data_IF_655834732452
#
_entry.id   IF_655834732452
#
_cell.length_a   1.000
_cell.length_b   1.000
_cell.length_c   1.000
_cell.angle_alpha   90.00
_cell.angle_beta   90.00
_cell.angle_gamma   90.00
#
_symmetry.space_group_name_H-M   'P 1'
#
loop_
_entity.id
_entity.type
_entity.pdbx_description
1 polymer ?
#
# COMPACT_ATOMS: atom_id res chain seq x y z
N UNK A 1 -20.11 -2.30 -7.62
CA UNK A 1 -19.10 -2.75 -9.71
C UNK A 1 -18.08 -2.26 -10.34
N UNK A 2 -17.33 -2.70 -10.86
CA UNK A 2 -16.06 -1.68 -11.62
C UNK A 2 -16.28 -2.27 -13.20
N UNK A 3 -16.67 -0.86 -13.96
CA UNK A 3 -16.62 -0.83 -14.89
C UNK A 3 -15.15 -0.40 -15.96
N UNK A 4 -15.22 -0.87 -17.07
CA UNK A 4 -13.73 -0.59 -17.20
C UNK A 4 -13.82 -0.70 -19.34
N UNK A 5 -13.58 0.56 -19.78
CA UNK A 5 -13.54 0.69 -21.14
C UNK A 5 -12.07 1.63 -21.93
N UNK A 6 -11.41 1.23 -22.57
CA UNK A 6 -10.00 1.57 -22.77
C UNK A 6 -8.90 1.72 -21.69
N UNK A 7 -8.79 2.66 -21.09
CA UNK A 7 -7.63 2.88 -19.51
C UNK A 7 -8.17 3.43 -18.63
N UNK A 8 -10.11 3.75 -18.91
CA UNK A 8 -10.48 4.00 -17.63
C UNK A 8 -11.14 3.31 -16.95
N UNK A 9 -11.50 3.45 -15.71
CA UNK A 9 -12.08 2.92 -14.94
C UNK A 9 -13.56 3.32 -14.35
N UNK A 10 -14.76 2.72 -13.97
CA UNK A 10 -15.88 3.39 -13.52
C UNK A 10 -16.20 2.83 -12.18
N UNK A 11 -17.34 3.36 -11.78
CA UNK A 11 -17.90 3.01 -10.28
C UNK A 11 -19.40 2.64 -10.74
N UNK A 12 -19.91 1.81 -10.58
CA UNK A 12 -21.25 1.65 -10.37
C UNK A 12 -21.90 0.98 -9.07
N UNK A 13 -23.39 1.96 -8.51
CA UNK A 13 -23.59 1.40 -7.50
C UNK A 13 -25.09 2.09 -7.84
N UNK A 14 -25.88 1.63 -6.94
CA UNK A 14 -27.28 1.56 -7.00
C UNK A 14 -28.16 2.52 -6.27
N UNK A 15 -28.79 3.38 -6.77
CA UNK A 15 -29.71 4.22 -5.96
C UNK A 15 -31.29 3.30 -5.50
N UNK A 16 -31.05 2.94 -4.35
CA UNK A 16 -32.51 2.05 -4.02
C UNK A 16 -33.93 3.02 -3.93
N UNK A 17 -33.76 4.30 -3.67
CA UNK A 17 -35.06 5.44 -3.41
C UNK A 17 -35.17 5.48 -4.79
N UNK A 18 -34.24 5.80 -5.97
CA UNK A 18 -34.84 6.15 -7.32
C UNK A 18 -34.84 4.98 -8.53
N UNK A 19 -34.24 3.89 -7.96
CA UNK A 19 -34.56 2.64 -8.35
C UNK A 19 -33.66 3.00 -10.21
N UNK A 20 -32.17 3.68 -9.72
CA UNK A 20 -31.14 4.13 -10.65
C UNK A 20 -30.20 3.35 -10.94
N UNK A 21 -29.20 3.52 -11.24
CA UNK A 21 -27.78 2.68 -11.20
C UNK A 21 -26.89 4.40 -11.77
N UNK A 22 -25.71 4.66 -10.76
CA UNK A 22 -25.08 5.73 -11.41
C UNK A 22 -23.43 5.13 -11.18
N UNK A 23 -22.94 5.89 -11.90
CA UNK A 23 -21.20 5.76 -11.70
C UNK A 23 -20.60 6.91 -11.91
N UNK A 24 -19.34 7.00 -11.54
CA UNK A 24 -18.46 7.86 -12.15
C UNK A 24 -17.32 7.66 -12.61
N UNK A 25 -16.19 7.70 -13.50
CA UNK A 25 -14.84 7.84 -13.93
C UNK A 25 -14.30 7.78 -12.31
N UNK A 26 -13.44 7.00 -12.29
CA UNK A 26 -12.50 6.74 -11.02
C UNK A 26 -10.83 6.87 -11.65
N UNK A 27 -9.83 7.49 -10.37
CA UNK A 27 -8.55 7.41 -10.48
C UNK A 27 -8.22 8.48 -11.77
N UNK A 28 -9.64 9.38 -11.56
CA UNK A 28 -9.18 10.99 -12.30
C UNK A 28 -9.45 12.38 -11.63
N UNK A 29 -8.95 13.37 -11.78
CA UNK A 29 -9.66 14.72 -11.05
C UNK A 29 -10.61 15.63 -11.70
N UNK A 30 -10.99 14.90 -12.40
CA UNK A 30 -12.33 15.69 -13.10
C UNK A 30 -13.29 14.46 -12.47
N UNK A 31 -14.76 15.07 -12.57
CA UNK A 31 -15.89 14.82 -11.88
C UNK A 31 -16.59 14.67 -13.05
N UNK A 32 -16.16 13.30 -13.61
CA UNK A 32 -17.12 12.59 -14.76
C UNK A 32 -18.22 11.56 -14.34
N UNK A 33 -19.58 11.98 -14.50
CA UNK A 33 -20.62 11.16 -13.92
C UNK A 33 -21.67 10.51 -14.70
N UNK A 34 -21.93 9.63 -14.79
CA UNK A 34 -23.04 8.96 -16.02
C UNK A 34 -24.07 8.20 -15.09
N UNK A 35 -25.18 7.87 -15.50
CA UNK A 35 -26.29 7.11 -15.25
C UNK A 35 -27.35 6.13 -16.00
N UNK A 36 -28.05 5.55 -15.52
CA UNK A 36 -29.17 4.88 -16.36
C UNK A 36 -30.06 3.59 -15.25
N UNK A 37 -31.10 3.43 -15.99
CA UNK A 37 -31.98 2.28 -15.47
C UNK A 37 -31.55 1.06 -15.22
N UNK A 38 -30.90 0.35 -16.39
CA UNK A 38 -30.18 -0.67 -16.34
C UNK A 38 -28.97 -0.77 -16.44
N UNK A 39 -28.80 -2.30 -16.10
CA UNK A 39 -26.35 -2.67 -16.08
C UNK A 39 -26.42 -2.28 -17.64
N UNK A 40 -26.82 -2.78 -18.59
CA UNK A 40 -26.61 -2.49 -20.00
C UNK A 40 -26.65 -1.56 -20.54
N UNK A 41 -27.69 -0.25 -20.04
CA UNK A 41 -27.05 1.31 -20.10
C UNK A 41 -26.38 1.79 -19.60
N UNK A 42 -26.18 1.16 -18.63
CA UNK A 42 -25.06 2.00 -17.58
C UNK A 42 -23.67 1.63 -18.09
N UNK A 43 -23.35 0.64 -18.52
CA UNK A 43 -22.05 0.23 -19.62
C UNK A 43 -21.81 1.26 -20.69
N UNK A 44 -22.98 1.24 -21.59
CA UNK A 44 -23.49 2.06 -22.28
C UNK A 44 -22.89 3.53 -22.49
N UNK A 45 -23.86 4.38 -21.28
CA UNK A 45 -23.43 5.71 -20.33
C UNK A 45 -22.43 5.99 -20.23
N UNK A 46 -21.40 4.68 -19.48
CA UNK A 46 -20.18 4.31 -19.32
C UNK A 46 -18.88 5.29 -20.18
N UNK A 47 -19.27 4.34 -21.08
CA UNK A 47 -18.67 4.25 -22.53
C UNK A 47 -18.59 5.52 -23.09
N UNK A 48 -19.84 5.96 -23.48
CA UNK A 48 -20.36 7.42 -23.86
C UNK A 48 -19.69 8.64 -23.14
N UNK A 49 -19.30 8.33 -21.86
CA UNK A 49 -19.35 9.57 -20.81
C UNK A 49 -17.51 9.35 -21.01
N UNK A 50 -17.02 8.26 -21.24
CA UNK A 50 -15.33 8.42 -21.53
C UNK A 50 -15.09 8.60 -22.92
N UNK A 51 -16.15 8.77 -24.03
CA UNK A 51 -15.91 9.39 -25.31
C UNK A 51 -15.89 10.74 -25.02
N UNK A 52 -17.10 11.31 -24.33
CA UNK A 52 -16.81 12.94 -24.43
C UNK A 52 -15.62 13.59 -23.38
N UNK A 53 -15.72 12.88 -22.57
CA UNK A 53 -14.54 13.53 -21.93
C UNK A 53 -13.05 13.84 -22.49
N UNK A 54 -12.97 12.43 -23.13
CA UNK A 54 -11.60 12.46 -24.51
C UNK A 54 -12.16 13.71 -25.62
N UNK A 55 -13.09 13.48 -25.79
CA UNK A 55 -13.49 14.89 -26.75
C UNK A 55 -13.21 16.38 -25.89
N UNK A 56 -13.65 16.50 -25.24
CA UNK A 56 -13.67 17.95 -24.23
C UNK A 56 -12.50 18.31 -23.94
N UNK A 57 -11.31 16.91 -23.61
CA UNK A 57 -10.30 17.20 -23.60
C UNK A 57 -9.23 18.20 -24.41
N UNK A 58 -10.10 17.35 -26.20
CA UNK A 58 -9.25 17.44 -27.43
C UNK A 58 -9.62 18.86 -27.32
N UNK A 59 -11.02 19.58 -27.31
CA UNK A 59 -11.44 20.80 -27.41
C UNK A 59 -11.06 21.76 -26.99
N UNK A 60 -10.94 21.87 -25.97
CA UNK A 60 -10.19 22.28 -24.48
C UNK A 60 -8.44 22.38 -24.71
N UNK A 61 -7.91 21.83 -25.49
CA UNK A 61 -6.30 21.41 -25.75
C UNK A 61 -6.16 20.83 -24.58
N UNK A 62 -6.85 20.32 -23.45
CA UNK A 62 -6.22 19.84 -22.38
C UNK A 62 -5.72 18.49 -22.42
N UNK A 63 -5.11 17.95 -21.91
CA UNK A 63 -4.32 16.22 -22.13
C UNK A 63 -4.94 15.56 -21.51
N UNK A 64 -5.92 14.67 -21.77
CA UNK A 64 -6.39 13.71 -20.77
C UNK A 64 -5.94 12.88 -19.51
N UNK A 65 -5.84 12.68 -18.46
CA UNK A 65 -6.04 12.72 -17.14
C UNK A 65 -5.87 10.82 -17.59
N UNK A 66 -4.55 10.41 -17.53
CA UNK A 66 -4.53 8.50 -17.69
C UNK A 66 -4.52 8.43 -15.83
N UNK A 67 -5.55 7.48 -15.43
CA UNK A 67 -5.36 6.71 -14.72
C UNK A 67 -4.30 6.37 -14.61
N UNK A 68 -3.49 6.13 -13.06
CA UNK A 68 -2.79 5.18 -12.30
C UNK A 68 -1.54 5.08 -12.92
N UNK A 69 -1.18 6.33 -13.62
CA UNK A 69 0.25 6.64 -14.62
C UNK A 69 1.41 6.28 -13.53
N UNK A 70 1.84 5.69 -12.45
CA UNK A 70 2.92 4.71 -11.68
C UNK A 70 3.45 5.96 -10.48
N UNK A 71 2.67 7.13 -10.58
CA UNK A 71 3.34 7.84 -9.80
C UNK A 71 2.48 7.73 -8.27
N UNK A 72 2.75 7.99 -7.46
CA UNK A 72 2.21 7.31 -5.92
C UNK A 72 3.17 8.48 -4.84
N UNK A 73 2.60 9.04 -4.50
CA UNK A 73 3.26 10.47 -3.20
C UNK A 73 3.11 9.79 -2.41
N UNK A 74 3.88 9.47 -1.16
CA UNK A 74 3.01 8.68 -0.03
C UNK A 74 3.45 9.85 1.14
N UNK A 75 3.04 10.33 2.27
CA UNK A 75 3.75 10.63 4.06
C UNK A 75 3.75 9.69 4.52
N UNK A 76 4.69 9.54 5.14
CA UNK A 76 5.17 8.35 5.74
C UNK A 76 5.85 9.00 7.31
N UNK A 77 6.00 8.22 8.65
CA UNK A 77 6.35 8.37 9.83
C UNK A 77 8.20 9.05 9.32
N UNK A 78 8.53 9.88 10.21
CA UNK A 78 10.03 10.27 9.81
C UNK A 78 11.12 8.97 10.06
N UNK A 79 11.01 8.23 11.11
CA UNK A 79 11.13 6.90 11.61
C UNK A 79 11.14 5.92 10.89
N UNK A 80 9.74 5.64 9.81
CA UNK A 80 9.51 4.60 8.52
C UNK A 80 10.40 5.26 7.09
N UNK A 81 10.66 6.41 7.31
CA UNK A 81 11.40 6.61 6.22
C UNK A 81 13.34 6.61 6.09
N UNK A 82 13.36 7.17 7.71
CA UNK A 82 15.08 6.18 7.72
C UNK A 82 15.13 4.95 7.84
N UNK A 83 14.35 4.20 8.17
CA UNK A 83 14.65 2.69 8.04
C UNK A 83 14.27 2.05 6.49
N UNK A 84 13.36 2.35 5.79
CA UNK A 84 13.17 2.24 4.23
C UNK A 84 14.48 2.59 3.75
N UNK A 85 14.91 4.07 3.75
CA UNK A 85 16.23 4.71 3.83
C UNK A 85 17.56 3.65 3.67
N UNK A 86 17.80 3.17 4.90
CA UNK A 86 18.78 2.88 5.47
C UNK A 86 19.03 1.18 4.60
N UNK A 87 17.65 0.73 4.68
CA UNK A 87 17.79 -0.63 4.10
C UNK A 87 17.86 -0.85 2.29
N UNK A 88 17.34 0.39 1.69
CA UNK A 88 17.59 0.74 0.26
C UNK A 88 19.49 0.47 0.45
N UNK A 89 19.78 1.51 0.67
CA UNK A 89 21.25 1.73 0.69
C UNK A 89 21.83 0.07 1.22
N UNK A 90 21.63 -0.43 2.33
CA UNK A 90 22.39 -1.54 2.54
C UNK A 90 22.20 -2.33 1.37
N UNK A 91 21.10 -2.49 0.13
CA UNK A 91 20.68 -3.51 -0.85
C UNK A 91 21.13 -2.81 -2.07
N UNK A 92 21.56 -1.39 -2.10
CA UNK A 92 22.49 -1.15 -3.01
C UNK A 92 21.60 -0.19 -4.29
N UNK A 93 20.06 0.00 -3.67
CA UNK A 93 19.09 0.14 -4.23
C UNK A 93 18.65 1.37 -4.25
N UNK A 94 17.70 2.10 -5.09
CA UNK A 94 17.29 3.47 -4.77
C UNK A 94 15.90 3.01 -3.62
N UNK A 95 15.60 4.63 -2.90
CA UNK A 95 14.69 4.06 -2.28
C UNK A 95 13.04 3.87 -2.76
N UNK A 96 13.27 4.29 -4.53
CA UNK A 96 12.11 4.36 -4.90
C UNK A 96 11.76 2.83 -5.54
N UNK A 97 12.93 2.28 -5.57
CA UNK A 97 13.15 0.63 -6.24
C UNK A 97 13.30 0.03 -5.19
N UNK A 98 13.50 -0.25 -3.87
CA UNK A 98 13.11 -0.52 -2.67
C UNK A 98 11.78 -0.87 -2.08
N UNK A 99 10.98 1.07 -2.47
CA UNK A 99 9.81 1.02 -1.81
C UNK A 99 8.60 -0.13 -2.98
N UNK A 100 8.88 -0.12 -4.12
CA UNK A 100 8.53 -0.76 -5.50
C UNK A 100 8.59 -1.86 -5.66
N UNK A 101 9.88 -2.70 -4.78
CA UNK A 101 9.86 -3.91 -4.96
C UNK A 101 8.87 -4.56 -3.37
N UNK A 102 8.87 -3.73 -2.38
CA UNK A 102 8.12 -3.91 -0.81
C UNK A 102 6.49 -4.35 -1.59
N UNK A 103 6.28 -2.85 -2.07
CA UNK A 103 5.02 -3.02 -3.07
C UNK A 103 4.89 -4.11 -3.72
N UNK A 104 5.63 -4.51 -4.68
CA UNK A 104 5.44 -6.04 -5.21
C UNK A 104 4.46 -7.00 -5.29
N UNK A 105 4.93 -7.12 -3.95
CA UNK A 105 4.20 -8.38 -2.71
C UNK A 105 2.37 -8.26 -2.24
N UNK A 106 2.03 -6.91 -2.92
CA UNK A 106 1.19 -6.61 -2.65
C UNK A 106 -0.59 -7.79 -3.33
N UNK A 107 0.05 -8.38 -4.19
CA UNK A 107 -0.39 -9.39 -5.34
C UNK A 107 -0.69 -10.94 -4.38
N UNK A 108 0.51 -11.00 -3.37
CA UNK A 108 0.40 -12.39 -2.55
C UNK A 108 0.10 -12.00 -1.05
N UNK A 109 0.00 -10.75 -0.83
CA UNK A 109 -0.85 -10.12 0.82
C UNK A 109 -1.88 -10.61 0.68
N UNK A 110 -3.07 -10.23 -0.66
CA UNK A 110 -4.04 -10.55 -0.80
C UNK A 110 -4.62 -11.62 -1.01
N UNK A 111 -3.42 -12.80 -1.55
CA UNK A 111 -3.75 -14.21 -1.14
C UNK A 111 -3.55 -14.38 0.20
N UNK A 112 -2.85 -14.15 1.09
CA UNK A 112 -2.29 -14.70 2.05
C UNK A 112 -3.26 -14.61 3.14
N UNK A 113 -4.26 -13.68 3.47
CA UNK A 113 -5.34 -13.41 4.40
C UNK A 113 -6.23 -14.62 4.41
N UNK A 114 -6.25 -14.98 2.95
CA UNK A 114 -7.42 -16.17 2.76
C UNK A 114 -6.43 -17.61 3.23
N UNK A 115 -5.31 -17.63 3.88
CA UNK A 115 -4.02 -18.58 4.01
C UNK A 115 -3.28 -18.53 5.40
N UNK A 116 -4.10 -17.25 6.18
CA UNK A 116 -3.47 -16.77 7.67
C UNK A 116 -2.29 -17.80 8.38
N UNK A 117 -2.28 -18.85 8.24
CA UNK A 117 -1.01 -19.61 8.84
C UNK A 117 0.14 -20.04 7.73
N UNK A 118 0.10 -19.72 6.35
CA UNK A 118 1.22 -19.64 5.53
C UNK A 118 1.88 -18.54 5.24
N UNK A 119 0.91 -17.33 5.57
CA UNK A 119 1.41 -15.68 5.35
C UNK A 119 2.43 -15.02 6.63
N UNK A 120 2.39 -16.43 7.92
CA UNK A 120 3.66 -16.57 9.05
C UNK A 120 4.62 -16.47 8.49
N UNK A 121 4.46 -18.22 7.62
CA UNK A 121 5.98 -18.76 7.50
C UNK A 121 6.17 -18.14 5.95
N UNK A 122 5.60 -17.07 5.09
CA UNK A 122 6.04 -16.31 4.00
C UNK A 122 6.92 -15.18 4.64
N UNK A 123 6.14 -14.50 6.02
CA UNK A 123 7.28 -13.35 6.18
C UNK A 123 8.36 -13.92 6.99
N UNK A 124 8.33 -15.01 7.50
CA UNK A 124 9.73 -15.38 8.37
C UNK A 124 10.64 -15.89 6.95
N UNK A 125 9.96 -16.64 6.17
CA UNK A 125 10.96 -16.63 4.41
C UNK A 125 11.11 -15.52 4.02
N UNK A 126 10.70 -14.70 3.84
CA UNK A 126 11.06 -13.41 3.15
C UNK A 126 11.95 -12.34 4.25
N UNK A 127 12.05 -12.62 5.29
CA UNK A 127 12.75 -11.48 6.12
C UNK A 127 13.99 -12.94 6.07
N UNK A 128 14.22 -13.87 6.21
CA UNK A 128 15.57 -14.80 6.47
C UNK A 128 16.45 -14.27 4.87
N UNK A 129 15.28 -14.49 3.65
CA UNK A 129 15.84 -14.66 2.39
C UNK A 129 16.61 -12.74 2.18
N UNK A 130 15.97 -11.78 3.18
CA UNK A 130 16.53 -10.43 2.41
C UNK A 130 17.71 -10.74 3.19
N UNK A 131 17.84 -11.08 4.85
CA UNK A 131 18.96 -11.60 5.73
C UNK A 131 20.29 -12.04 5.25
N UNK A 132 19.91 -13.15 4.40
CA UNK A 132 20.85 -14.31 3.85
C UNK A 132 21.58 -13.77 2.56
N UNK A 133 20.78 -12.59 1.64
CA UNK A 133 21.62 -12.40 0.74
C UNK A 133 22.71 -11.24 0.92
N UNK A 134 22.16 -10.58 2.07
CA UNK A 134 23.05 -9.51 2.71
C UNK A 134 24.34 -9.77 3.86
N UNK A 135 24.49 -11.30 4.16
CA UNK A 135 25.34 -11.79 5.09
C UNK A 135 24.83 -11.77 6.52
N UNK A 136 24.18 -11.50 6.59
CA UNK A 136 23.89 -11.01 8.44
C UNK A 136 23.67 -12.28 8.80
N UNK A 137 24.11 -12.55 10.08
CA UNK A 137 23.99 -14.37 10.52
C UNK A 137 23.41 -13.61 11.73
N UNK A 138 22.19 -13.89 12.47
CA UNK A 138 21.56 -13.92 13.50
C UNK A 138 21.10 -15.06 13.97
N UNK A 139 20.92 -16.24 14.87
CA UNK A 139 20.28 -16.99 15.33
C UNK A 139 19.17 -16.28 15.95
N UNK A 140 18.08 -16.37 15.73
CA UNK A 140 16.55 -16.49 16.19
C UNK A 140 16.19 -17.49 17.25
N UNK A 141 15.71 -17.60 18.03
CA UNK A 141 15.49 -18.95 19.15
C UNK A 141 13.99 -19.13 19.23
N UNK A 142 13.28 -19.91 18.88
CA UNK A 142 11.94 -19.80 18.54
C UNK A 142 10.75 -19.26 20.03
N UNK A 143 10.41 -18.55 19.74
CA UNK A 143 9.07 -17.97 21.03
C UNK A 143 8.17 -19.24 21.14
N UNK A 144 8.73 -19.78 22.69
CA UNK A 144 7.69 -20.90 22.28
C UNK A 144 6.00 -20.49 21.82
N UNK A 145 5.16 -21.51 21.36
CA UNK A 145 4.31 -21.41 21.18
C UNK A 145 4.06 -22.25 22.49
N UNK A 146 2.65 -21.30 23.38
CA UNK A 146 1.44 -21.65 24.37
C UNK A 146 0.65 -20.57 24.59
N UNK A 147 -1.10 -20.98 24.64
CA UNK A 147 -1.66 -20.50 24.48
C UNK A 147 -2.12 -20.15 26.15
N UNK A 148 -3.02 -19.17 26.12
CA UNK A 148 -4.06 -18.46 27.30
C UNK A 148 -3.85 -18.71 28.82
N UNK A 149 -3.88 -17.79 29.40
CA UNK A 149 -4.17 -17.52 30.85
C UNK A 149 -4.15 -15.43 30.89
N UNK A 150 -5.37 -15.32 31.52
CA UNK A 150 -5.59 -13.84 31.60
C UNK A 150 -4.91 -13.62 32.96
N UNK A 151 -4.07 -12.37 33.00
CA UNK A 151 -3.55 -11.52 33.96
C UNK A 151 -2.27 -11.84 34.24
N UNK A 152 -1.21 -11.37 33.73
CA UNK A 152 0.21 -11.13 34.40
C UNK A 152 0.95 -10.08 34.16
N UNK A 153 1.08 -9.30 35.24
CA UNK A 153 1.68 -7.51 35.41
C UNK A 153 3.05 -7.89 34.46
N UNK A 154 2.95 -6.32 33.00
CA UNK A 154 4.40 -5.81 33.19
C UNK A 154 4.70 -5.29 34.35
N UNK A 155 5.67 -5.63 35.04
CA UNK A 155 6.78 -5.04 35.89
C UNK A 155 7.72 -5.59 34.51
N UNK A 156 8.62 -4.72 33.80
CA UNK A 156 9.87 -4.67 33.38
C UNK A 156 10.90 -3.46 34.75
N UNK A 157 11.68 -4.21 35.12
CA UNK A 157 12.33 -3.63 36.05
C UNK A 157 13.28 -2.69 35.70
N UNK A 158 13.13 -1.88 37.03
CA UNK A 158 14.39 -0.84 36.22
C UNK A 158 15.65 -1.09 36.62
N UNK A 159 16.24 -0.47 36.38
CA UNK A 159 18.19 -1.55 35.85
C UNK A 159 18.65 -1.05 34.28
N UNK A 160 19.14 -0.13 34.17
CA UNK A 160 20.49 0.10 33.55
C UNK A 160 20.38 2.03 32.76
N UNK A 161 20.00 2.59 33.96
CA UNK A 161 20.40 4.02 34.17
C UNK A 161 21.92 4.68 35.16
N UNK A 162 22.63 3.77 34.78
CA UNK A 162 24.01 4.57 34.73
C UNK A 162 25.37 3.74 34.49
N UNK A 163 25.55 4.94 32.89
CA UNK A 163 26.53 4.46 32.15
C UNK A 163 26.39 5.55 30.97
N UNK A 164 25.82 6.85 30.88
CA UNK A 164 26.27 7.97 30.54
C UNK A 164 26.14 9.40 31.07
N UNK A 165 27.23 8.95 32.14
CA UNK A 165 27.60 9.82 33.01
C UNK A 165 28.77 9.47 32.87
N UNK A 166 30.33 10.00 32.35
CA UNK A 166 31.52 10.47 32.81
C UNK A 166 32.06 9.68 31.39
N UNK A 167 31.81 10.98 30.17
CA UNK A 167 33.18 10.98 29.56
C UNK A 167 33.15 12.50 28.41
N UNK A 168 32.94 13.51 29.56
CA UNK A 168 32.95 15.54 29.00
C UNK A 168 33.99 15.89 30.00
N UNK A 169 34.83 15.55 30.45
CA UNK A 169 35.32 16.37 30.97
C UNK A 169 37.44 15.47 31.19
N UNK A 170 38.06 16.01 30.04
CA UNK A 170 38.98 16.24 29.65
C UNK A 170 39.69 16.30 28.43
N UNK A 171 39.70 17.24 28.05
CA UNK A 171 40.72 17.70 26.82
C UNK A 171 40.69 19.04 27.38
N UNK A 172 42.22 19.09 28.06
CA UNK A 172 43.24 20.40 27.68
C UNK A 172 43.58 21.08 26.23
#
# INVERSE_FOLDING_TARGET
>A
MMLKYKDYLGSAEMDLESNTLHGKLLFIRDLVTYEADSPAELQAAFEAAVIEYLADCKEYGRNPEKPCKGQFNVRISPDMHREIAVAALEGGKSMNEYVSLVLSCHKNLMGAEQHHKAAREALFVSAKLVMAQNGVKQEFSTIPSNRNSAGDSFRLMEGNQSKWADNTSKAH
#
